data_IF_651983406524
#
_entry.id   IF_651983406524
#
_cell.length_a   1.000
_cell.length_b   1.000
_cell.length_c   1.000
_cell.angle_alpha   90.00
_cell.angle_beta   90.00
_cell.angle_gamma   90.00
#
_symmetry.space_group_name_H-M   'P 1'
#
loop_
_entity.id
_entity.type
_entity.pdbx_description
1 polymer ?
#
# COMPACT_ATOMS: atom_id res chain seq x y z
N UNK A 1 -38.74 -22.60 10.75
CA UNK A 1 -39.13 -23.80 11.56
C UNK A 1 -37.52 -23.65 12.24
N UNK A 2 -37.59 -22.52 13.19
CA UNK A 2 -36.45 -22.74 14.49
C UNK A 2 -36.79 -23.21 15.57
N UNK A 3 -38.52 -23.33 15.94
CA UNK A 3 -38.67 -23.99 17.50
C UNK A 3 -39.20 -25.28 17.15
N UNK A 4 -38.65 -26.11 15.87
CA UNK A 4 -39.23 -27.60 16.14
C UNK A 4 -38.02 -27.71 16.63
N UNK A 5 -36.37 -28.03 16.46
CA UNK A 5 -35.65 -28.01 17.01
C UNK A 5 -34.68 -27.12 17.84
N UNK A 6 -35.02 -26.53 18.89
CA UNK A 6 -34.13 -24.90 18.93
C UNK A 6 -32.51 -25.77 19.84
N UNK A 7 -32.74 -27.06 20.14
CA UNK A 7 -31.38 -27.53 20.69
C UNK A 7 -29.97 -27.31 19.56
N UNK A 8 -30.58 -28.07 18.51
CA UNK A 8 -29.46 -28.33 17.72
C UNK A 8 -29.51 -27.31 17.10
N UNK A 9 -30.48 -26.26 16.60
CA UNK A 9 -30.60 -25.08 15.72
C UNK A 9 -29.31 -24.13 16.61
N UNK A 10 -29.49 -24.11 18.04
CA UNK A 10 -28.08 -23.02 18.83
C UNK A 10 -27.03 -24.02 19.00
N UNK A 11 -26.86 -25.15 18.65
CA UNK A 11 -25.24 -26.01 18.79
C UNK A 11 -24.76 -25.70 17.22
N UNK A 12 -26.04 -25.65 16.60
CA UNK A 12 -25.34 -24.66 14.91
C UNK A 12 -24.91 -23.70 14.98
N UNK A 13 -25.45 -22.92 15.83
CA UNK A 13 -25.48 -21.50 15.92
C UNK A 13 -23.75 -21.15 16.72
N UNK A 14 -23.58 -22.17 17.59
CA UNK A 14 -22.44 -21.92 18.26
C UNK A 14 -21.14 -22.30 17.65
N UNK A 15 -21.27 -23.25 17.03
CA UNK A 15 -20.39 -24.51 16.21
C UNK A 15 -19.73 -23.28 14.73
N UNK A 16 -21.18 -22.70 13.88
CA UNK A 16 -21.00 -21.32 13.27
C UNK A 16 -20.08 -20.08 13.59
N UNK A 17 -20.49 -20.09 15.13
CA UNK A 17 -19.45 -18.76 15.71
C UNK A 17 -18.22 -19.28 15.77
N UNK A 18 -17.40 -20.63 16.30
CA UNK A 18 -16.72 -20.92 16.79
C UNK A 18 -15.75 -21.32 15.14
N UNK A 19 -16.04 -21.52 13.69
CA UNK A 19 -15.07 -21.13 12.52
C UNK A 19 -14.96 -19.74 12.61
N UNK A 20 -15.68 -18.89 13.15
CA UNK A 20 -14.57 -17.28 12.51
C UNK A 20 -13.18 -17.08 12.93
N UNK A 21 -13.11 -17.82 14.80
CA UNK A 21 -11.43 -17.93 14.88
C UNK A 21 -10.37 -18.02 14.12
N UNK A 22 -10.85 -19.08 13.12
CA UNK A 22 -9.93 -20.19 12.26
C UNK A 22 -9.41 -18.51 11.20
N UNK A 23 -10.31 -18.08 10.31
CA UNK A 23 -9.93 -17.05 10.02
C UNK A 23 -9.69 -15.70 10.11
N UNK A 24 -9.78 -15.36 11.39
CA UNK A 24 -9.21 -14.46 11.90
C UNK A 24 -7.77 -14.26 12.62
N UNK A 25 -7.90 -15.27 12.78
CA UNK A 25 -5.88 -15.45 13.46
C UNK A 25 -4.83 -15.54 11.99
N UNK A 26 -5.71 -15.73 10.81
CA UNK A 26 -4.74 -15.09 10.00
C UNK A 26 -5.06 -13.85 8.83
N UNK A 27 -6.09 -13.28 9.37
CA UNK A 27 -6.05 -11.81 8.80
C UNK A 27 -4.90 -11.03 9.93
N UNK A 28 -4.20 -10.07 8.89
CA UNK A 28 -3.92 -8.71 9.55
C UNK A 28 -4.25 -7.75 9.75
N UNK A 29 -3.47 -6.62 10.64
CA UNK A 29 -4.47 -5.66 10.31
C UNK A 29 -3.61 -4.31 9.80
N UNK A 30 -4.13 -3.49 9.20
CA UNK A 30 -3.62 -2.35 8.55
C UNK A 30 -4.22 -0.58 9.35
N UNK A 31 -3.90 0.14 9.05
CA UNK A 31 -4.57 1.27 9.59
C UNK A 31 -5.53 1.92 8.79
N UNK A 32 -4.81 1.88 7.44
CA UNK A 32 -6.31 1.99 6.08
C UNK A 32 -5.93 0.73 4.93
N UNK A 33 -7.01 0.91 4.15
CA UNK A 33 -6.41 0.10 3.04
C UNK A 33 -5.71 1.19 2.50
N UNK A 34 -4.36 0.50 1.54
CA UNK A 34 -3.90 1.27 0.52
C UNK A 34 -4.80 1.49 -0.75
N UNK A 35 -4.93 2.96 -1.21
CA UNK A 35 -5.96 3.29 -2.38
C UNK A 35 -4.91 3.12 -3.35
N UNK A 36 -5.20 2.60 -4.44
CA UNK A 36 -4.82 2.78 -6.06
C UNK A 36 -5.41 4.75 -6.45
N UNK A 37 -4.19 5.51 -6.73
CA UNK A 37 -4.37 6.56 -6.47
C UNK A 37 -4.32 6.87 -8.50
N UNK A 38 -4.04 6.29 -8.91
CA UNK A 38 -3.49 6.59 -10.44
C UNK A 38 -1.70 6.48 -10.88
N UNK A 39 -1.54 7.47 -9.86
CA UNK A 39 0.47 7.58 -10.39
C UNK A 39 0.91 7.12 -8.94
N UNK A 40 1.95 7.31 -8.43
CA UNK A 40 2.60 7.28 -7.33
C UNK A 40 3.35 8.34 -6.87
N UNK A 41 3.91 8.65 -6.10
CA UNK A 41 5.47 9.41 -5.44
C UNK A 41 6.63 8.57 -5.30
N UNK A 42 7.53 8.93 -6.26
CA UNK A 42 9.10 8.37 -5.87
C UNK A 42 10.05 9.44 -4.86
N UNK A 43 10.34 9.07 -3.92
CA UNK A 43 11.07 9.84 -2.84
C UNK A 43 12.33 9.56 -2.45
N UNK A 44 13.18 9.33 -2.94
CA UNK A 44 14.59 8.66 -2.99
C UNK A 44 14.77 9.90 -1.68
N UNK A 45 15.97 8.87 -0.84
CA UNK A 45 16.73 9.82 -0.04
C UNK A 45 18.25 9.06 -0.64
N UNK A 46 18.79 10.07 -0.05
CA UNK A 46 20.34 10.65 -0.24
C UNK A 46 21.25 10.77 1.14
N UNK A 47 22.55 10.40 1.34
CA UNK A 47 23.65 11.12 2.31
C UNK A 47 23.87 12.58 1.98
N UNK A 48 23.82 13.30 3.51
CA UNK A 48 23.75 14.52 3.10
C UNK A 48 25.35 15.18 2.38
N UNK A 49 25.11 16.27 1.87
CA UNK A 49 26.50 16.71 1.31
C UNK A 49 26.19 16.79 -0.41
N UNK A 50 25.02 16.11 -0.97
CA UNK A 50 24.78 16.13 -2.63
C UNK A 50 25.00 17.36 -3.05
N UNK A 51 25.55 17.75 -4.01
CA UNK A 51 25.79 19.06 -4.92
C UNK A 51 24.36 19.26 -5.38
N UNK A 52 23.88 20.68 -5.64
CA UNK A 52 22.80 20.72 -6.25
C UNK A 52 22.95 20.40 -8.00
N UNK A 53 24.14 19.91 -8.52
CA UNK A 53 24.50 19.57 -9.67
C UNK A 53 24.40 18.20 -9.71
N UNK A 54 24.95 17.44 -8.88
CA UNK A 54 25.10 16.01 -8.85
C UNK A 54 23.63 15.97 -9.04
N UNK A 55 22.41 16.10 -7.60
CA UNK A 55 21.19 16.04 -6.98
C UNK A 55 20.62 16.09 -8.91
N UNK A 56 20.55 16.90 -9.70
CA UNK A 56 20.17 17.03 -10.95
C UNK A 56 20.21 16.57 -11.60
N UNK A 57 21.44 15.72 -11.88
CA UNK A 57 21.86 14.72 -12.49
C UNK A 57 21.41 13.54 -12.43
N UNK A 58 21.36 12.95 -10.86
CA UNK A 58 20.68 12.20 -10.23
C UNK A 58 19.47 12.34 -11.08
N UNK A 59 18.65 12.97 -10.37
CA UNK A 59 16.84 13.34 -11.18
C UNK A 59 17.00 12.92 -12.28
N UNK A 60 17.41 13.48 -13.17
CA UNK A 60 17.31 12.87 -14.80
C UNK A 60 17.73 11.46 -15.33
N UNK A 61 19.08 10.86 -14.67
CA UNK A 61 19.04 9.53 -14.75
C UNK A 61 17.83 8.89 -14.09
N UNK A 62 17.57 8.87 -13.12
CA UNK A 62 16.22 8.09 -11.81
C UNK A 62 14.95 8.67 -13.61
N UNK A 63 14.64 9.43 -13.46
CA UNK A 63 13.03 9.68 -14.04
C UNK A 63 13.81 8.93 -15.67
N UNK A 64 14.51 8.99 -16.39
CA UNK A 64 15.18 8.26 -17.43
C UNK A 64 14.81 6.36 -17.24
N UNK A 65 15.13 5.75 -16.42
CA UNK A 65 15.41 4.77 -15.70
C UNK A 65 14.03 4.53 -15.59
N UNK A 66 13.03 5.18 -14.48
CA UNK A 66 11.45 5.12 -14.04
C UNK A 66 10.40 5.02 -15.82
N UNK A 67 10.90 5.81 -16.40
CA UNK A 67 10.33 5.95 -17.90
C UNK A 67 10.34 4.64 -18.50
N UNK A 68 11.55 3.50 -18.31
CA UNK A 68 11.83 2.16 -19.11
C UNK A 68 10.43 1.23 -18.43
N UNK A 69 10.27 1.86 -17.80
CA UNK A 69 8.82 0.68 -17.17
C UNK A 69 7.72 0.94 -17.76
N UNK A 70 7.04 0.21 -18.35
CA UNK A 70 6.06 0.28 -20.03
C UNK A 70 4.61 0.75 -19.52
N UNK A 71 4.35 0.51 -17.83
CA UNK A 71 3.09 0.91 -17.11
C UNK A 71 2.90 2.86 -16.99
N UNK A 72 4.47 3.45 -16.97
CA UNK A 72 4.38 4.74 -16.62
C UNK A 72 4.52 5.18 -17.66
N UNK A 73 3.34 6.46 -17.67
CA UNK A 73 2.78 7.31 -19.12
C UNK A 73 3.81 8.71 -19.15
N UNK A 74 4.10 8.85 -17.88
CA UNK A 74 5.15 9.94 -17.69
C UNK A 74 5.89 9.63 -16.12
N UNK A 75 6.73 10.81 -16.64
CA UNK A 75 7.34 11.30 -15.19
C UNK A 75 7.92 12.53 -14.94
N UNK A 76 7.90 13.15 -13.33
CA UNK A 76 8.17 14.43 -13.58
C UNK A 76 9.16 14.54 -12.00
N UNK A 77 10.27 14.45 -12.41
CA UNK A 77 11.22 14.46 -11.30
C UNK A 77 11.33 16.14 -10.40
N UNK A 78 10.99 16.20 -8.85
CA UNK A 78 11.61 17.49 -8.48
C UNK A 78 12.82 17.22 -7.39
N UNK A 79 13.70 18.29 -7.69
CA UNK A 79 14.78 18.17 -6.48
C UNK A 79 14.83 19.32 -5.99
N UNK A 80 14.67 19.41 -4.57
CA UNK A 80 15.02 20.59 -3.79
C UNK A 80 13.64 21.11 -3.65
N UNK A 81 13.64 22.84 -3.18
CA UNK A 81 12.53 23.31 -3.18
C UNK A 81 12.92 24.88 -3.13
N UNK A 82 11.58 25.33 -3.53
CA UNK A 82 11.81 27.00 -3.37
C UNK A 82 12.45 27.83 -2.29
N UNK A 83 13.69 28.97 -2.24
CA UNK A 83 14.08 29.37 -0.99
C UNK A 83 13.65 30.70 -1.44
N UNK A 84 12.09 30.57 -0.93
CA UNK A 84 11.01 31.88 -0.42
C UNK A 84 10.46 32.12 1.13
#
# INVERSE_FOLDING_TARGET
RVLHWPKTTLLVAALTIFTVIWPLSQVGGEFLPKINEGDLLYMPSTLPGVSPAEAAALLQTTDKLIKTVPEVASVFGKTGKAET
#
